data_IF_744208597241
#
_entry.id   IF_744208597241
#
_cell.length_a   1.000
_cell.length_b   1.000
_cell.length_c   1.000
_cell.angle_alpha   90.00
_cell.angle_beta   90.00
_cell.angle_gamma   90.00
#
_symmetry.space_group_name_H-M   'P 1'
#
loop_
_entity.id
_entity.type
_entity.pdbx_description
1 polymer ?
#
# COMPACT_ATOMS: atom_id res chain seq x y z
N UNK A 1 10.49 12.44 23.86
CA UNK A 1 10.81 11.22 22.60
C UNK A 1 9.69 11.15 21.55
N UNK A 2 10.64 11.12 20.53
CA UNK A 2 9.53 10.76 19.02
C UNK A 2 9.93 9.41 19.02
N UNK A 3 8.67 9.15 19.58
CA UNK A 3 7.84 7.30 19.26
C UNK A 3 9.10 7.25 18.17
N UNK A 4 9.59 5.88 17.55
CA UNK A 4 10.11 5.39 16.76
C UNK A 4 9.87 4.66 15.79
N UNK A 5 9.93 5.53 14.18
CA UNK A 5 8.86 5.14 13.08
C UNK A 5 8.61 3.46 12.73
N UNK A 6 8.00 3.08 12.42
CA UNK A 6 6.90 2.09 12.15
C UNK A 6 6.16 1.89 11.03
N UNK A 7 6.28 2.07 9.78
CA UNK A 7 5.79 2.74 8.46
C UNK A 7 5.15 0.59 7.80
N UNK A 8 3.95 0.85 7.73
CA UNK A 8 3.25 -0.68 7.31
C UNK A 8 3.18 -0.49 5.60
N UNK A 9 3.40 -1.23 4.92
CA UNK A 9 3.56 -0.86 3.11
C UNK A 9 2.07 -1.70 3.02
N UNK A 10 1.48 -1.12 2.28
CA UNK A 10 0.19 -1.86 1.60
C UNK A 10 0.39 -1.83 0.18
N UNK A 11 0.59 -3.39 -0.30
CA UNK A 11 0.47 -3.10 -2.01
C UNK A 11 -0.64 -4.08 -2.39
N UNK A 12 -1.04 -3.31 -3.05
CA UNK A 12 -2.64 -3.76 -3.98
C UNK A 12 -2.05 -4.66 -5.44
N UNK A 13 -3.15 -5.65 -5.32
CA UNK A 13 -2.82 -6.38 -6.79
C UNK A 13 -3.40 -6.04 -7.94
N UNK A 14 -4.94 -5.79 -7.85
CA UNK A 14 -6.18 -4.67 -8.61
C UNK A 14 -5.84 -5.51 -9.77
N UNK A 15 -5.88 -7.01 -9.64
CA UNK A 15 -5.66 -8.19 -10.47
C UNK A 15 -5.11 -8.08 -11.62
N UNK A 16 -5.87 -8.08 -13.07
CA UNK A 16 -4.57 -8.11 -14.04
C UNK A 16 -4.56 -6.26 -14.36
N UNK A 17 -5.23 -5.35 -13.56
CA UNK A 17 -4.63 -3.93 -13.36
C UNK A 17 -3.42 -3.65 -13.40
N UNK A 18 -2.86 -4.52 -12.07
CA UNK A 18 -1.58 -4.17 -11.67
C UNK A 18 -0.81 -5.32 -11.41
N UNK A 19 -1.07 -6.36 -10.87
CA UNK A 19 -0.64 -7.93 -10.87
C UNK A 19 -0.48 -8.14 -12.29
N UNK A 20 -1.19 -7.68 -13.29
CA UNK A 20 -0.74 -8.21 -15.02
C UNK A 20 0.29 -7.83 -15.33
N UNK A 21 1.12 -6.70 -14.81
CA UNK A 21 2.41 -6.22 -15.33
C UNK A 21 3.57 -6.23 -14.65
N UNK A 22 3.17 -5.78 -13.20
CA UNK A 22 4.00 -5.22 -12.00
C UNK A 22 3.80 -6.70 -11.12
N UNK A 23 5.16 -7.20 -10.67
CA UNK A 23 5.52 -8.23 -9.86
C UNK A 23 4.98 -8.09 -8.38
N UNK A 24 3.79 -7.85 -8.07
CA UNK A 24 3.70 -7.07 -7.04
C UNK A 24 4.20 -8.07 -5.77
N UNK A 25 4.25 -9.58 -5.89
CA UNK A 25 5.36 -10.08 -4.68
C UNK A 25 6.62 -9.85 -4.05
N UNK A 26 7.20 -9.47 -5.33
CA UNK A 26 8.34 -8.91 -5.11
C UNK A 26 8.66 -7.32 -5.20
N UNK A 27 7.67 -6.20 -4.96
CA UNK A 27 7.46 -5.16 -4.52
C UNK A 27 7.35 -5.09 -2.93
N UNK A 28 6.55 -6.17 -2.64
CA UNK A 28 6.58 -6.77 -1.68
C UNK A 28 7.33 -6.96 -0.33
N UNK A 29 8.32 -7.96 -1.13
CA UNK A 29 9.61 -8.38 -0.54
C UNK A 29 10.53 -7.37 -0.45
N UNK A 30 10.48 -6.47 -1.64
CA UNK A 30 11.38 -5.24 -1.43
C UNK A 30 11.20 -4.25 -0.41
N UNK A 31 9.80 -3.93 -0.16
CA UNK A 31 9.67 -2.90 0.59
C UNK A 31 9.60 -3.58 2.07
N UNK A 32 9.66 -4.91 2.32
CA UNK A 32 10.21 -5.18 3.57
C UNK A 32 11.56 -5.12 3.93
N UNK A 33 12.33 -4.95 2.95
CA UNK A 33 13.85 -4.57 3.27
C UNK A 33 14.58 -3.53 3.81
N UNK A 34 12.86 -2.21 3.67
CA UNK A 34 13.58 -1.15 3.87
C UNK A 34 13.45 -0.50 5.50
N UNK A 35 14.09 0.59 5.42
CA UNK A 35 14.69 1.01 6.64
C UNK A 35 12.80 1.29 7.88
N UNK A 36 13.12 1.24 8.30
CA UNK A 36 11.42 1.82 9.58
C UNK A 36 10.18 0.54 8.77
N UNK A 37 10.33 -0.34 7.74
CA UNK A 37 9.05 -1.15 7.37
C UNK A 37 9.26 -1.85 8.20
N UNK A 38 8.01 -2.28 9.14
CA UNK A 38 7.35 -3.15 10.35
C UNK A 38 7.13 -3.95 10.03
N UNK A 39 5.80 -3.67 8.53
CA UNK A 39 4.97 -4.43 7.93
C UNK A 39 4.76 -4.27 6.48
N UNK A 40 4.66 -5.34 5.97
CA UNK A 40 4.40 -5.29 4.56
C UNK A 40 3.44 -6.24 4.08
N UNK A 41 2.06 -5.63 2.94
CA UNK A 41 1.38 -6.95 2.94
C UNK A 41 0.79 -6.71 1.46
N UNK A 42 0.20 -7.81 0.92
CA UNK A 42 -0.22 -7.70 -0.70
C UNK A 42 -2.17 -7.62 -0.28
N UNK A 43 -2.44 -6.75 -0.73
CA UNK A 43 -3.72 -6.95 -0.93
C UNK A 43 -4.43 -6.86 -2.05
N UNK A 44 -5.23 -7.93 -2.34
CA UNK A 44 -6.19 -8.70 -3.92
C UNK A 44 -6.28 -7.15 -4.59
N UNK A 45 -7.38 -6.78 -3.59
CA UNK A 45 -8.10 -5.71 -3.76
C UNK A 45 -8.41 -5.01 -2.18
N UNK A 46 -7.16 -3.82 -2.28
CA UNK A 46 -6.59 -2.64 -1.35
C UNK A 46 -8.05 -1.72 -0.46
N UNK A 47 -8.79 -1.49 -1.61
CA UNK A 47 -10.05 -0.51 -1.60
C UNK A 47 -11.56 -1.37 -0.92
N UNK A 48 -11.68 -3.15 -1.15
CA UNK A 48 -12.39 -3.57 -0.81
C UNK A 48 -12.86 -3.33 0.60
N UNK A 49 -14.21 -3.61 1.21
CA UNK A 49 -14.60 -3.19 2.70
C UNK A 49 -13.97 -4.60 3.17
N UNK A 50 -13.51 -5.87 3.18
CA UNK A 50 -13.12 -6.46 3.66
C UNK A 50 -11.47 -6.31 4.13
N UNK A 51 -10.78 -6.25 3.07
CA UNK A 51 -9.62 -5.71 2.81
C UNK A 51 -9.34 -4.37 4.13
N UNK A 52 -10.34 -2.90 3.75
CA UNK A 52 -10.20 -2.05 4.74
C UNK A 52 -10.43 -2.41 6.20
N UNK A 53 -11.36 -3.24 6.45
CA UNK A 53 -11.58 -3.91 8.08
C UNK A 53 -10.26 -4.58 8.31
N UNK A 54 -9.56 -5.45 7.26
CA UNK A 54 -8.16 -6.28 7.58
C UNK A 54 -7.20 -5.14 8.00
N UNK A 55 -6.92 -4.24 7.29
CA UNK A 55 -5.67 -3.23 7.29
C UNK A 55 -6.00 -2.51 8.72
N UNK A 56 -7.54 -2.18 9.41
CA UNK A 56 -7.11 -1.10 10.11
C UNK A 56 -6.95 -2.59 11.97
N UNK A 57 -6.98 -4.01 11.41
CA UNK A 57 -6.41 -4.48 12.51
C UNK A 57 -4.96 -4.96 12.21
N UNK A 58 -4.37 -5.08 11.05
CA UNK A 58 -3.07 -4.74 11.03
C UNK A 58 -1.98 -4.12 11.70
N UNK A 59 -2.79 -2.28 11.15
CA UNK A 59 -2.44 -0.88 11.88
C UNK A 59 -2.22 -1.45 13.01
N UNK A 60 -2.96 -2.13 13.89
CA UNK A 60 -2.83 -2.05 15.53
C UNK A 60 -2.22 -3.27 16.09
N UNK A 61 -2.77 -4.24 14.83
CA UNK A 61 -1.58 -5.71 15.48
C UNK A 61 -0.10 -5.24 15.61
N UNK A 62 0.31 -4.91 14.37
CA UNK A 62 1.84 -4.00 14.15
C UNK A 62 2.39 -2.98 14.87
N UNK A 63 1.54 -1.99 15.46
CA UNK A 63 1.31 -1.07 15.95
C UNK A 63 2.19 -0.16 15.05
N UNK A 64 1.59 0.29 14.02
CA UNK A 64 2.01 1.05 12.85
C UNK A 64 2.06 2.62 13.40
N UNK A 65 2.53 3.32 12.88
CA UNK A 65 2.44 4.62 12.87
C UNK A 65 2.60 5.52 11.51
N UNK A 66 3.15 4.45 10.27
CA UNK A 66 3.01 5.69 9.48
C UNK A 66 2.54 4.36 8.18
N UNK A 67 1.81 4.73 7.16
CA UNK A 67 1.42 3.81 6.40
C UNK A 67 1.90 4.38 4.97
N UNK A 68 2.00 3.23 4.18
CA UNK A 68 2.15 3.70 2.27
C UNK A 68 0.97 2.54 1.66
N UNK A 69 0.45 3.19 1.12
CA UNK A 69 -0.44 2.91 0.28
C UNK A 69 -0.25 2.82 -1.23
N UNK A 70 0.15 1.72 -1.83
CA UNK A 70 0.71 1.17 -3.29
C UNK A 70 -0.48 0.94 -3.86
N UNK A 71 -0.77 1.60 -4.89
CA UNK A 71 -2.35 1.61 -5.41
C UNK A 71 -2.79 1.73 -6.97
N UNK A 72 -3.32 2.58 -6.78
CA UNK A 72 -4.16 3.27 -7.94
C UNK A 72 -3.94 4.67 -7.63
N UNK A 73 -4.60 5.65 -8.30
CA UNK A 73 -4.37 7.49 -8.39
C UNK A 73 -5.23 7.69 -6.81
N UNK A 74 -4.38 8.48 -5.94
CA UNK A 74 -4.97 8.80 -4.78
C UNK A 74 -6.06 9.91 -5.00
N UNK A 75 -6.50 10.01 -6.44
CA UNK A 75 -7.38 10.84 -7.10
C UNK A 75 -8.69 10.18 -6.25
N UNK A 76 -8.81 9.04 -6.55
CA UNK A 76 -10.06 8.29 -6.62
C UNK A 76 -10.04 7.94 -4.73
N UNK A 77 -9.73 7.05 -4.33
CA UNK A 77 -9.33 6.07 -3.01
C UNK A 77 -8.49 6.70 -1.54
N UNK A 78 -7.66 7.92 -2.57
CA UNK A 78 -7.10 8.22 -0.81
C UNK A 78 -8.04 9.10 0.40
N UNK A 79 -9.11 9.41 0.32
CA UNK A 79 -10.00 9.79 0.91
C UNK A 79 -10.36 8.67 1.58
N UNK A 80 -10.58 7.43 1.09
CA UNK A 80 -11.56 6.35 1.71
C UNK A 80 -9.94 5.73 2.80
N UNK A 81 -9.09 5.24 2.10
CA UNK A 81 -8.23 5.23 3.14
C UNK A 81 -7.76 5.93 4.17
N UNK A 82 -7.51 7.36 4.00
CA UNK A 82 -7.43 8.56 5.29
C UNK A 82 -8.50 8.14 6.04
N UNK A 83 -10.00 7.60 5.68
CA UNK A 83 -11.07 7.50 7.00
C UNK A 83 -10.47 6.27 7.49
N UNK A 84 -9.81 4.94 6.76
CA UNK A 84 -9.70 3.87 7.46
C UNK A 84 -8.83 4.10 8.74
N UNK A 85 -7.35 4.77 7.77
CA UNK A 85 -6.21 4.99 8.75
C UNK A 85 -6.58 5.96 10.28
N UNK A 86 -8.03 6.55 9.85
CA UNK A 86 -8.16 7.56 11.25
C UNK A 86 -9.30 6.44 11.80
N UNK A 87 -9.55 5.16 11.74
CA UNK A 87 -10.50 4.70 12.08
C UNK A 87 -9.30 3.49 12.69
N UNK A 88 -8.32 3.39 12.53
CA UNK A 88 -7.50 2.60 13.41
C UNK A 88 -7.02 3.35 14.09
N UNK A 89 -7.24 4.64 14.35
CA UNK A 89 -6.64 5.56 15.67
C UNK A 89 -5.03 6.21 15.12
N UNK A 90 -4.71 5.99 14.00
CA UNK A 90 -3.64 6.93 13.26
C UNK A 90 -4.38 8.01 12.86
N UNK A 91 -3.04 9.67 12.87
CA UNK A 91 -2.90 10.31 11.94
C UNK A 91 -3.74 10.36 10.69
N UNK A 92 -4.43 11.04 9.91
CA UNK A 92 -4.74 10.26 8.55
C UNK A 92 -3.59 11.22 7.21
N UNK A 93 -2.91 11.76 7.93
CA UNK A 93 -2.04 13.17 7.33
C UNK A 93 -0.39 12.09 7.29
N UNK A 94 -0.41 10.97 8.05
CA UNK A 94 0.59 9.67 8.13
C UNK A 94 0.80 8.71 7.56
N UNK A 95 -0.60 8.86 5.89
CA UNK A 95 -0.69 7.85 5.27
C UNK A 95 0.06 8.64 4.06
N UNK A 96 0.97 7.87 2.61
CA UNK A 96 1.33 8.20 1.97
C UNK A 96 0.99 7.28 0.78
N UNK A 97 0.53 8.13 -0.47
CA UNK A 97 -0.42 6.94 -1.34
C UNK A 97 0.65 7.31 -2.53
N UNK A 98 0.76 6.14 -3.33
CA UNK A 98 1.86 5.72 -4.35
C UNK A 98 0.86 5.09 -5.37
N UNK A 99 0.86 5.77 -6.91
CA UNK A 99 0.28 5.33 -7.93
C UNK A 99 1.30 4.19 -8.48
N UNK A 100 1.09 3.07 -8.47
CA UNK A 100 1.44 1.91 -9.38
C UNK A 100 0.80 1.54 -10.31
N UNK A 101 -0.74 1.78 -10.82
CA UNK A 101 -1.42 1.31 -11.58
C UNK A 101 -1.21 2.19 -12.42
N UNK A 102 -1.91 3.56 -12.53
CA UNK A 102 -1.91 4.33 -13.56
C UNK A 102 -0.86 5.21 -14.22
N UNK A 103 0.18 4.99 -13.31
CA UNK A 103 1.96 5.38 -12.99
C UNK A 103 3.28 4.53 -13.38
N UNK A 104 2.82 3.42 -13.36
CA UNK A 104 3.49 2.28 -14.11
C UNK A 104 3.11 1.34 -14.65
N UNK A 105 2.22 0.52 -13.81
CA UNK A 105 1.68 -0.86 -14.77
C UNK A 105 0.71 -0.13 -16.29
N UNK A 106 -0.13 0.35 -16.28
CA UNK A 106 -0.62 0.79 -17.52
C UNK A 106 0.42 1.77 -18.45
N UNK A 107 1.44 2.04 -18.40
CA UNK A 107 2.36 2.85 -19.25
C UNK A 107 3.15 2.05 -19.38
N UNK A 108 3.74 1.02 -18.97
CA UNK A 108 5.04 0.10 -18.83
C UNK A 108 4.18 -1.74 -19.33
N UNK A 109 2.90 -2.23 -20.09
CA UNK A 109 2.71 -3.50 -20.14
C UNK A 109 2.95 -4.07 -21.41
N UNK A 110 4.80 -3.12 -22.35
CA UNK A 110 5.41 -4.05 -22.79
C UNK A 110 6.79 -4.25 -22.36
N UNK A 111 6.84 -3.68 -20.71
CA UNK A 111 7.99 -3.76 -20.16
C UNK A 111 7.62 -3.83 -18.07
N UNK A 112 7.62 -5.61 -18.40
CA UNK A 112 6.81 -5.84 -17.26
C UNK A 112 8.41 -5.69 -16.03
N UNK A 113 9.44 -5.63 -16.52
CA UNK A 113 10.72 -6.03 -15.55
C UNK A 113 10.90 -4.29 -15.08
N UNK A 114 10.85 -3.59 -16.14
CA UNK A 114 10.97 -1.92 -15.69
C UNK A 114 9.82 -1.55 -14.65
N UNK A 115 8.68 -2.11 -15.13
CA UNK A 115 7.36 -1.76 -14.37
C UNK A 115 6.95 -2.10 -13.05
N UNK A 116 8.11 -2.97 -12.49
CA UNK A 116 8.43 -3.73 -11.48
C UNK A 116 9.45 -2.91 -10.48
N UNK A 117 10.99 -2.78 -11.06
CA UNK A 117 11.95 -1.83 -10.63
C UNK A 117 11.43 -0.51 -9.84
#
# INVERSE_FOLDING_TARGET
>A
MQDEVRIGVFVCDCGSNIAGVVNVPEVVEYAKGLKNVVFADEGRWSCSVDYLESMKQLIKEHRLNRVVIAACTPRTHEPLFKRTVREAGLNPYLLEFVSIREQSSWVHMDDPSAATE
#
